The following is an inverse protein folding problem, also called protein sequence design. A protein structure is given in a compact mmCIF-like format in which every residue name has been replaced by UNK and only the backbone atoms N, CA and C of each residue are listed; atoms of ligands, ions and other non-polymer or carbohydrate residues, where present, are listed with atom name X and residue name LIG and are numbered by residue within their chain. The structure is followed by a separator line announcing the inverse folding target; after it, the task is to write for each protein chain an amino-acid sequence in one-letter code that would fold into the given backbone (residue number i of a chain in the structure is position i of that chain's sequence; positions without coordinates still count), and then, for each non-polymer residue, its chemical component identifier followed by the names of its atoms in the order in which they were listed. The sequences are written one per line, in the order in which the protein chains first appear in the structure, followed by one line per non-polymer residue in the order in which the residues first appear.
data_IF_941912668886
#
_entry.id   IF_941912668886
#
_cell.length_a   1.000
_cell.length_b   1.000
_cell.length_c   1.000
_cell.angle_alpha   90.00
_cell.angle_beta   90.00
_cell.angle_gamma   90.00
#
_symmetry.space_group_name_H-M   'P 1'
#
loop_
_entity.id
_entity.type
_entity.pdbx_description
1 polymer ?
#
# COMPACT_ATOMS: atom_id res chain seq x y z
N UNK A 1 0.97 2.21 -1.20
CA UNK A 1 1.65 1.59 -1.14
C UNK A 1 2.93 2.86 -1.30
N UNK A 2 4.08 3.03 -0.57
CA UNK A 2 5.46 3.85 -0.54
C UNK A 2 6.16 3.15 -1.88
N UNK A 3 6.94 3.30 -1.92
CA UNK A 3 8.17 2.90 -3.32
C UNK A 3 9.58 3.12 -3.27
N UNK A 4 10.02 3.34 -1.84
CA UNK A 4 11.23 3.58 -1.25
C UNK A 4 12.32 2.69 -1.17
N UNK A 5 11.77 1.43 -1.91
CA UNK A 5 12.70 0.65 -1.94
C UNK A 5 13.01 0.50 -3.58
N UNK A 6 12.06 1.01 -4.22
CA UNK A 6 12.53 1.16 -5.46
C UNK A 6 13.42 2.55 -5.96
N UNK A 7 12.81 3.53 -5.20
CA UNK A 7 13.73 4.40 -5.05
C UNK A 7 15.30 4.24 -4.76
N UNK A 8 16.02 3.49 -3.87
CA UNK A 8 17.05 2.84 -3.37
C UNK A 8 17.85 1.99 -4.32
N UNK A 9 17.03 1.29 -4.79
CA UNK A 9 17.56 0.39 -6.27
C UNK A 9 17.45 1.26 -7.00
N UNK A 10 17.15 2.21 -7.49
CA UNK A 10 17.83 3.60 -8.90
C UNK A 10 18.41 4.21 -8.35
N UNK A 11 18.99 4.62 -6.97
CA UNK A 11 20.24 5.28 -6.87
C UNK A 11 21.36 5.32 -6.86
N UNK A 12 21.32 3.53 -7.31
CA UNK A 12 22.75 4.02 -8.31
C UNK A 12 22.55 2.84 -9.51
N UNK A 13 23.51 3.71 -10.37
CA UNK A 13 23.55 2.76 -11.88
C UNK A 13 24.13 0.96 -11.84
N UNK A 14 24.76 0.79 -10.89
CA UNK A 14 25.06 -0.31 -10.62
C UNK A 14 24.39 -1.34 -10.20
N UNK A 15 23.28 -1.00 -9.44
CA UNK A 15 22.06 -1.95 -9.20
C UNK A 15 20.70 -1.95 -10.39
N UNK A 16 20.70 -1.69 -10.69
CA UNK A 16 20.18 -1.55 -12.03
C UNK A 16 20.51 -2.72 -12.90
N UNK A 17 19.20 -3.85 -13.02
CA UNK A 17 19.04 -4.92 -13.78
C UNK A 17 17.89 -4.86 -14.49
N UNK A 18 17.63 -5.83 -15.29
CA UNK A 18 16.29 -5.94 -16.12
C UNK A 18 15.07 -6.43 -14.67
N UNK A 19 15.52 -7.12 -13.93
CA UNK A 19 14.52 -6.81 -13.05
C UNK A 19 14.05 -5.96 -11.93
N UNK A 20 14.20 -4.94 -12.47
CA UNK A 20 13.86 -3.80 -11.12
C UNK A 20 12.58 -3.10 -11.93
N UNK A 21 12.59 -3.26 -13.19
CA UNK A 21 11.07 -2.77 -13.29
C UNK A 21 10.14 -3.67 -13.52
N UNK A 22 10.30 -5.16 -13.56
CA UNK A 22 9.41 -6.22 -13.19
C UNK A 22 9.07 -6.57 -11.16
N UNK A 23 10.28 -6.03 -11.00
CA UNK A 23 10.55 -6.54 -9.23
C UNK A 23 10.19 -5.05 -8.35
N UNK A 24 10.28 -3.79 -8.86
CA UNK A 24 9.42 -2.79 -7.93
C UNK A 24 8.31 -1.99 -8.71
N UNK A 25 8.08 -1.87 -9.63
CA UNK A 25 6.73 -0.97 -10.42
C UNK A 25 5.94 -1.58 -9.79
N UNK A 26 4.37 0.03 -9.41
CA UNK A 26 3.78 -0.27 -8.34
C UNK A 26 2.88 -1.62 -8.66
N UNK A 27 2.43 -1.26 -10.27
CA UNK A 27 1.41 -2.40 -10.75
C UNK A 27 1.44 -3.84 -10.17
N UNK A 28 3.53 -4.10 -10.57
CA UNK A 28 3.35 -5.57 -10.16
C UNK A 28 3.18 -5.81 -8.89
N UNK A 29 2.86 -5.39 -7.65
CA UNK A 29 2.64 -4.97 -6.48
C UNK A 29 1.23 -5.88 -6.48
N UNK A 30 -0.03 -5.62 -7.31
CA UNK A 30 -0.83 -6.49 -7.63
C UNK A 30 -0.66 -7.92 -8.56
N UNK A 31 -0.34 -7.50 -9.39
CA UNK A 31 -0.61 -8.11 -10.51
C UNK A 31 0.73 -9.60 -9.96
N UNK A 32 1.61 -9.44 -9.19
CA UNK A 32 2.93 -10.57 -9.04
C UNK A 32 1.49 -11.52 -7.89
N UNK A 33 1.27 -11.12 -6.96
CA UNK A 33 -0.34 -11.64 -6.32
C UNK A 33 -1.31 -12.75 -7.41
N UNK A 34 -1.69 -11.74 -8.63
CA UNK A 34 -2.28 -12.24 -9.32
C UNK A 34 -1.91 -13.65 -10.17
N UNK A 35 -0.85 -12.80 -10.56
CA UNK A 35 -0.12 -14.50 -11.06
C UNK A 35 0.55 -15.52 -10.45
N UNK A 36 1.31 -15.65 -8.85
CA UNK A 36 1.17 -16.86 -8.19
C UNK A 36 -0.36 -17.28 -7.80
N UNK A 37 -1.43 -16.78 -7.73
CA UNK A 37 -2.39 -17.62 -7.33
C UNK A 37 -3.30 -17.66 -8.50
N UNK A 38 -2.81 -17.62 -10.07
CA UNK A 38 -3.51 -17.77 -11.18
C UNK A 38 -4.89 -17.08 -11.05
N UNK A 39 -5.07 -15.53 -10.44
CA UNK A 39 -6.02 -15.02 -10.34
C UNK A 39 -6.43 -14.01 -11.83
N UNK A 40 -7.75 -14.48 -12.43
CA UNK A 40 -8.04 -13.58 -13.99
C UNK A 40 -8.97 -12.63 -13.82
N UNK A 41 -9.04 -11.93 -13.10
CA UNK A 41 -10.03 -11.08 -12.38
C UNK A 41 -9.34 -9.79 -12.61
N UNK A 42 -9.71 -8.37 -12.03
CA UNK A 42 -9.16 -7.38 -12.43
C UNK A 42 -7.67 -7.12 -11.43
N UNK A 43 -6.94 -6.57 -11.87
CA UNK A 43 -5.18 -6.48 -11.29
C UNK A 43 -4.98 -5.39 -11.39
N UNK A 44 -4.87 -4.32 -10.28
CA UNK A 44 -3.96 -3.32 -10.15
C UNK A 44 -3.97 -2.44 -8.75
N UNK A 45 -2.89 -1.47 -8.33
CA UNK A 45 -2.44 -1.00 -7.67
C UNK A 45 -3.11 0.76 -7.35
N UNK A 46 -3.08 0.72 -6.02
CA UNK A 46 -3.69 2.10 -6.18
C UNK A 46 -2.69 2.91 -5.22
N UNK A 47 -2.91 4.40 -5.52
CA UNK A 47 -1.85 5.46 -4.99
C UNK A 47 -2.99 6.72 -4.76
N UNK A 48 -3.52 6.63 -3.22
CA UNK A 48 -3.87 7.68 -2.67
C UNK A 48 -3.31 8.34 -1.55
N UNK A 49 -2.41 8.19 -1.74
CA UNK A 49 -1.39 8.54 0.11
C UNK A 49 -1.72 7.62 0.79
N UNK A 50 -2.22 8.48 2.23
CA UNK A 50 -2.32 7.42 3.39
C UNK A 50 -3.80 6.72 3.31
N UNK A 51 -4.97 7.07 2.67
CA UNK A 51 -6.12 6.27 1.93
C UNK A 51 -5.96 5.09 1.35
N UNK A 52 -4.44 4.92 0.63
CA UNK A 52 -4.29 3.86 -0.46
C UNK A 52 -5.30 2.63 -0.15
N UNK A 53 -5.36 1.97 0.99
CA UNK A 53 -5.69 0.33 1.19
C UNK A 53 -6.90 0.91 1.34
N UNK A 54 -7.61 1.79 2.05
CA UNK A 54 -9.52 1.62 2.13
C UNK A 54 -9.93 2.42 0.97
N UNK A 55 -9.07 2.75 -0.03
CA UNK A 55 -9.50 2.69 -1.30
C UNK A 55 -9.69 2.20 -2.30
N UNK A 56 -8.56 0.59 -2.23
CA UNK A 56 -8.25 -0.41 -2.77
C UNK A 56 -9.20 -1.49 -1.56
N UNK A 57 -10.07 -1.35 -0.62
CA UNK A 57 -11.14 -1.97 0.40
C UNK A 57 -12.33 -1.75 -0.97
N UNK A 58 -12.54 -0.42 -0.72
CA UNK A 58 -13.70 0.34 -1.61
C UNK A 58 -13.57 0.28 -2.99
N UNK A 59 -12.84 -0.22 -3.94
CA UNK A 59 -12.80 -0.70 -4.95
C UNK A 59 -12.97 -2.22 -5.15
N UNK A 60 -12.59 -3.01 -3.95
CA UNK A 60 -12.67 -4.60 -4.39
C UNK A 60 -14.13 -5.06 -3.90
N UNK A 61 -14.80 -3.88 -2.75
CA UNK A 61 -16.02 -3.97 -2.58
C UNK A 61 -17.06 -3.76 -3.84
N UNK A 62 -16.36 -2.65 -4.73
CA UNK A 62 -17.39 -1.78 -5.51
C UNK A 62 -17.51 -3.40 -6.62
N UNK A 63 -16.51 -3.83 -6.92
CA UNK A 63 -15.79 -4.65 -8.01
C UNK A 63 -16.71 -5.79 -8.02
N UNK A 64 -17.07 -6.94 -6.62
CA UNK A 64 -17.73 -7.69 -6.35
C UNK A 64 -19.78 -7.07 -6.29
N UNK A 65 -19.84 -6.39 -6.43
CA UNK A 65 -21.00 -5.64 -5.84
C UNK A 65 -22.03 -5.77 -7.35
N UNK A 66 -20.70 -5.12 -8.57
CA UNK A 66 -21.11 -4.73 -9.84
C UNK A 66 -20.90 -5.81 -10.50
N UNK A 67 -20.48 -7.26 -9.83
CA UNK A 67 -20.10 -8.62 -10.26
C UNK A 67 -19.03 -9.01 -11.48
N UNK A 68 -18.19 -7.47 -11.71
CA UNK A 68 -16.85 -7.97 -12.35
C UNK A 68 -15.81 -9.22 -11.79
N UNK A 69 -16.26 -9.61 -10.23
CA UNK A 69 -15.69 -10.31 -9.62
C UNK A 69 -16.35 -11.22 -8.72
N UNK A 70 -16.04 -12.42 -8.20
CA UNK A 70 -16.56 -13.13 -7.23
C UNK A 70 -15.80 -13.37 -5.79
N UNK A 71 -14.80 -12.99 -5.80
CA UNK A 71 -14.25 -12.49 -4.41
C UNK A 71 -12.86 -11.66 -5.32
N UNK A 72 -12.22 -10.91 -4.23
CA UNK A 72 -11.24 -9.68 -4.20
C UNK A 72 -10.29 -9.61 -3.15
N UNK A 73 -9.11 -9.84 -3.40
CA UNK A 73 -7.74 -9.88 -2.38
C UNK A 73 -7.79 -8.46 -2.43
N UNK A 74 -7.53 -7.77 -1.17
CA UNK A 74 -6.82 -6.18 -1.13
C UNK A 74 -6.44 -5.97 -0.48
N UNK A 75 -5.56 -4.50 -0.18
CA UNK A 75 -4.79 -4.40 1.19
C UNK A 75 -3.90 -3.41 0.64
N UNK A 76 -2.67 -3.03 1.26
CA UNK A 76 -1.50 -2.43 1.53
C UNK A 76 -0.70 -2.45 2.32
N UNK A 77 0.53 -2.30 1.80
CA UNK A 77 2.27 -2.13 2.60
C UNK A 77 2.35 -0.73 2.39
N UNK A 78 3.63 -0.28 3.69
CA UNK A 78 4.47 1.00 3.96
C UNK A 78 5.41 0.14 4.91
N UNK A 79 6.75 0.71 4.14
CA UNK A 79 7.63 0.69 4.69
C UNK A 79 8.49 1.60 4.72
N UNK A 80 9.47 2.06 5.96
CA UNK A 80 9.91 3.41 5.83
C UNK A 80 11.41 3.00 5.81
N UNK A 81 12.22 3.21 4.42
CA UNK A 81 13.29 2.65 4.33
C UNK A 81 14.52 3.76 3.61
N UNK A 82 13.53 4.62 3.43
CA UNK A 82 14.45 6.06 3.20
C UNK A 82 13.99 7.11 3.91
N UNK A 83 14.81 8.30 4.76
CA UNK A 83 14.98 9.22 5.28
C UNK A 83 13.90 10.50 4.54
N UNK A 84 14.26 10.35 3.09
CA UNK A 84 13.55 11.29 2.05
C UNK A 84 12.12 11.94 2.74
N UNK A 85 11.21 10.97 2.32
CA UNK A 85 9.93 10.98 2.84
C UNK A 85 9.69 11.75 4.23
N UNK A 86 10.13 10.96 5.15
CA UNK A 86 10.03 11.48 7.11
C UNK A 86 11.06 13.14 7.03
N UNK A 87 12.07 13.32 6.27
CA UNK A 87 12.44 14.87 6.64
C UNK A 87 11.77 16.09 5.91
N UNK A 88 10.64 15.45 4.79
CA UNK A 88 10.05 16.38 4.28
C UNK A 88 8.85 17.02 4.48
N UNK A 89 8.46 15.64 5.59
CA UNK A 89 6.94 15.51 6.44
C UNK A 89 7.84 16.25 7.66
N UNK A 90 8.99 16.14 8.56
CA UNK A 90 8.94 16.72 9.56
C UNK A 90 9.55 18.29 9.28
N UNK A 91 9.86 18.96 8.13
CA UNK A 91 9.73 20.40 7.52
C UNK A 91 8.43 20.74 7.85
N UNK A 92 7.36 19.73 6.80
CA UNK A 92 6.18 20.35 6.85
C UNK A 92 5.64 20.49 8.28
N UNK A 93 6.27 20.01 9.17
CA UNK A 93 5.57 20.04 10.74
C UNK A 93 4.70 19.00 11.17
N UNK A 94 4.31 18.08 9.84
CA UNK A 94 3.23 17.10 10.30
C UNK A 94 3.80 15.81 10.98
N UNK A 95 5.19 15.57 11.41
CA UNK A 95 5.56 14.78 12.34
C UNK A 95 5.50 15.48 14.34
N UNK A 96 5.04 14.20 14.80
CA UNK A 96 5.30 14.49 16.34
C UNK A 96 7.27 14.45 16.38
N UNK A 97 7.42 15.07 16.82
CA UNK A 97 9.04 15.34 17.78
C UNK A 97 9.51 14.23 18.59
N UNK A 98 8.46 13.83 19.43
CA UNK A 98 8.34 12.76 20.35
C UNK A 98 8.12 11.06 19.22
N UNK A 99 7.75 11.42 18.24
CA UNK A 99 7.11 10.34 17.43
C UNK A 99 5.93 9.28 17.56
N UNK A 100 4.93 10.19 18.66
CA UNK A 100 3.94 9.53 18.86
C UNK A 100 2.68 10.26 18.69
N UNK A 101 1.89 9.59 17.69
CA UNK A 101 0.31 10.12 17.80
C UNK A 101 -0.27 10.18 19.36
N UNK A 102 -0.84 11.54 19.03
CA UNK A 102 -1.65 11.83 20.17
C UNK A 102 -3.55 12.02 19.90
N UNK A 103 -4.12 11.19 19.42
CA UNK A 103 -5.16 11.46 18.73
C UNK A 103 -5.93 12.15 19.43
N UNK A 104 -6.89 13.22 19.53
CA UNK A 104 -7.86 14.04 20.38
C UNK A 104 -7.29 14.53 21.97
N UNK A 105 -5.84 14.54 21.74
CA UNK A 105 -5.22 14.97 22.74
C UNK A 105 -5.04 16.65 22.65
N UNK A 106 -5.29 17.42 23.56
CA UNK A 106 -4.44 18.88 23.81
C UNK A 106 -3.15 18.51 24.18
N UNK A 107 -2.26 17.77 23.31
CA UNK A 107 -0.69 18.21 23.42
C UNK A 107 -0.66 17.61 21.89
N UNK A 108 -1.66 16.86 21.30
CA UNK A 108 -1.36 16.87 19.76
C UNK A 108 -0.51 17.83 18.43
N UNK A 109 1.15 17.51 18.40
CA UNK A 109 1.88 18.11 17.92
C UNK A 109 2.43 17.29 16.27
N UNK A 110 1.62 16.48 16.21
CA UNK A 110 2.08 16.06 14.41
C UNK A 110 1.45 14.11 14.68
N UNK A 111 1.43 13.24 14.14
CA UNK A 111 1.96 12.27 13.91
C UNK A 111 2.90 11.13 13.94
N UNK A 112 3.15 10.20 14.80
CA UNK A 112 3.94 9.29 14.85
C UNK A 112 4.05 8.33 13.43
N UNK A 113 5.14 8.15 12.54
CA UNK A 113 5.25 7.84 11.32
C UNK A 113 5.52 5.66 11.88
N UNK A 114 4.37 5.35 11.04
CA UNK A 114 4.81 3.31 11.39
C UNK A 114 5.04 3.03 10.02
N UNK A 115 5.30 1.55 10.05
CA UNK A 115 5.57 0.63 9.01
C UNK A 115 4.28 -0.47 9.18
N UNK A 116 3.40 -1.11 7.99
CA UNK A 116 2.87 -2.45 8.45
C UNK A 116 2.50 -2.64 6.95
N UNK A 117 1.64 -3.81 7.09
CA UNK A 117 1.40 -4.49 5.76
C UNK A 117 0.05 -5.40 6.46
N UNK A 118 -1.13 -5.31 5.61
CA UNK A 118 -2.42 -5.80 5.69
C UNK A 118 -2.88 -6.31 4.49
N UNK A 119 -3.46 -7.31 3.95
CA UNK A 119 -4.12 -7.88 3.03
C UNK A 119 -5.76 -8.51 3.74
N UNK A 120 -6.83 -8.93 3.13
CA UNK A 120 -8.32 -9.29 3.61
C UNK A 120 -8.38 -9.64 2.28
N UNK A 121 -9.20 -10.92 2.34
CA UNK A 121 -9.92 -11.56 0.95
C UNK A 121 -11.09 -11.35 1.42
N UNK A 122 -12.16 -10.63 -0.04
CA UNK A 122 -13.66 -10.51 0.10
C UNK A 122 -14.47 -11.79 -0.98
N UNK A 123 -15.46 -12.10 0.06
CA UNK A 123 -16.00 -12.89 -0.81
C UNK A 123 -18.13 -12.35 -0.45
N UNK A 124 -18.85 -12.43 -1.43
CA UNK A 124 -20.58 -12.16 -0.77
C UNK A 124 -20.43 -13.30 0.22
N UNK A 125 -21.20 -12.55 1.06
CA UNK A 125 -22.22 -13.75 2.15
C UNK A 125 -22.73 -14.86 1.48
N UNK A 126 -23.59 -14.74 0.95
CA UNK A 126 -24.08 -15.82 0.00
C UNK A 126 -23.03 -17.05 -0.11
N UNK A 127 -21.88 -16.46 -0.45
CA UNK A 127 -21.30 -17.38 -0.50
C UNK A 127 -19.86 -18.03 0.20
N UNK A 128 -20.13 -17.68 1.38
CA UNK A 128 -19.76 -18.14 3.09
C UNK A 128 -19.66 -19.34 3.11
N UNK A 129 -19.20 -19.97 2.47
CA UNK A 129 -18.80 -21.63 2.97
C UNK A 129 -17.66 -21.44 4.13
N UNK A 130 -17.78 -22.05 5.12
CA UNK A 130 -16.98 -22.36 6.26
C UNK A 130 -15.53 -23.33 5.85
#
# INVERSE_FOLDING_TARGET
MNRDYETLLNNSPTTITHYNGTGTAMSIAANRISYNFNFTGPSFAIDSACSSSLVALHCAAHAIRQGDCEMAVCGGVSCIIEPRVFVALSKAKMISPDGTSKPFSSKADGYGRGEGCGIVVLKPLKKMTS
#
